data_IF_462733547978
#
_entry.id   IF_462733547978
#
_cell.length_a   1.000
_cell.length_b   1.000
_cell.length_c   1.000
_cell.angle_alpha   90.00
_cell.angle_beta   90.00
_cell.angle_gamma   90.00
#
_symmetry.space_group_name_H-M   'P 1'
#
loop_
_entity.id
_entity.type
_entity.pdbx_description
1 polymer ?
#
# COMPACT_ATOMS: atom_id res chain seq x y z
N UNK A 1 -0.18 -4.13 -18.12
CA UNK A 1 0.97 -3.98 -17.30
C UNK A 1 2.27 -4.35 -18.12
N UNK A 2 2.91 -3.44 -17.71
CA UNK A 2 4.47 -3.23 -18.06
C UNK A 2 4.77 -5.15 -18.17
N UNK A 3 5.84 -5.33 -18.67
CA UNK A 3 6.43 -6.51 -18.90
C UNK A 3 7.05 -7.07 -17.73
N UNK A 4 7.19 -6.22 -17.02
CA UNK A 4 8.31 -6.68 -16.00
C UNK A 4 7.46 -6.33 -14.39
N UNK A 5 6.54 -6.41 -14.29
CA UNK A 5 5.91 -5.62 -13.12
C UNK A 5 5.72 -6.61 -12.35
N UNK A 6 6.25 -6.83 -11.07
CA UNK A 6 5.83 -7.69 -9.88
C UNK A 6 5.13 -6.64 -8.80
N UNK A 7 4.65 -8.04 -7.79
CA UNK A 7 4.24 -8.03 -6.60
C UNK A 7 4.30 -8.95 -6.05
N UNK A 8 5.11 -8.73 -5.10
CA UNK A 8 5.73 -9.70 -3.90
C UNK A 8 4.70 -9.83 -2.68
N UNK A 9 3.73 -11.21 -2.82
CA UNK A 9 2.97 -11.30 -1.67
C UNK A 9 2.87 -12.89 -1.13
N UNK A 10 2.05 -13.16 -0.01
CA UNK A 10 2.01 -13.82 0.97
C UNK A 10 0.34 -14.04 1.16
N UNK A 11 -0.23 -15.22 0.92
CA UNK A 11 -1.57 -15.06 1.40
C UNK A 11 -1.50 -16.07 2.68
N UNK A 12 -1.94 -15.95 4.24
CA UNK A 12 -1.54 -16.81 5.28
C UNK A 12 -3.38 -17.23 5.52
N UNK A 13 -4.15 -17.25 4.23
CA UNK A 13 -5.88 -17.39 4.80
C UNK A 13 -6.23 -16.73 5.76
N UNK A 14 -6.00 -16.24 7.06
CA UNK A 14 -6.19 -15.43 7.64
C UNK A 14 -5.72 -13.87 7.74
N UNK A 15 -4.73 -13.69 6.37
CA UNK A 15 -4.43 -12.32 6.37
C UNK A 15 -3.37 -11.95 4.78
N UNK A 16 -3.50 -11.14 4.20
CA UNK A 16 -2.62 -10.55 2.74
C UNK A 16 -1.49 -9.75 2.98
N UNK A 17 -0.24 -10.02 2.97
CA UNK A 17 0.39 -9.59 3.29
C UNK A 17 1.30 -8.98 2.08
N UNK A 18 1.49 -7.68 1.74
CA UNK A 18 2.16 -7.05 0.64
C UNK A 18 3.58 -6.75 0.87
N UNK A 19 5.01 -7.65 0.54
CA UNK A 19 5.73 -7.31 1.10
C UNK A 19 7.05 -6.29 0.01
N UNK A 20 6.46 -6.52 -0.85
CA UNK A 20 7.25 -5.12 -2.40
C UNK A 20 6.45 -5.43 -3.42
N UNK A 21 7.41 -4.43 -4.35
CA UNK A 21 6.87 -4.05 -5.75
C UNK A 21 7.65 -3.78 -6.48
N UNK A 22 7.66 -4.31 -7.65
CA UNK A 22 8.63 -3.49 -8.96
C UNK A 22 8.05 -3.53 -9.69
N UNK A 23 8.25 -1.77 -10.30
CA UNK A 23 7.50 -1.44 -11.46
C UNK A 23 7.07 0.00 -11.69
N UNK A 24 5.89 0.57 -12.47
CA UNK A 24 5.67 1.81 -12.87
C UNK A 24 4.65 2.25 -11.15
N UNK A 25 5.01 3.48 -10.68
CA UNK A 25 4.62 3.85 -10.03
C UNK A 25 2.86 4.14 -10.18
N UNK A 26 2.12 4.28 -10.99
CA UNK A 26 1.17 4.49 -11.83
C UNK A 26 0.80 3.36 -12.23
N UNK A 27 1.03 1.85 -11.78
CA UNK A 27 0.42 0.99 -12.34
C UNK A 27 -0.34 0.29 -10.94
N UNK A 28 -1.52 -0.56 -11.37
CA UNK A 28 -2.24 -1.30 -10.46
C UNK A 28 -1.79 -1.87 -8.73
N UNK A 29 -0.44 -2.87 -9.28
CA UNK A 29 0.19 -3.21 -8.36
C UNK A 29 0.89 -2.38 -7.29
N UNK A 30 1.32 -1.07 -8.03
CA UNK A 30 1.90 -0.09 -6.71
C UNK A 30 0.68 0.29 -5.79
N UNK A 31 -0.76 0.60 -6.80
CA UNK A 31 -1.43 0.93 -5.45
C UNK A 31 -1.82 -0.19 -4.63
N UNK A 32 -2.17 -1.31 -4.98
CA UNK A 32 -2.01 -2.99 -4.39
C UNK A 32 -1.17 -2.74 -2.82
N UNK A 33 -0.01 -2.81 -3.28
CA UNK A 33 1.64 -2.96 -2.20
C UNK A 33 0.93 -1.69 -1.40
N UNK A 34 0.47 -0.37 -2.07
CA UNK A 34 0.04 0.72 -0.56
C UNK A 34 -0.97 0.12 0.25
N UNK A 35 -2.06 0.18 -0.51
CA UNK A 35 -3.22 -0.05 0.12
C UNK A 35 -3.48 -1.21 1.09
N UNK A 36 -2.80 -2.27 0.54
CA UNK A 36 -2.77 -3.90 1.17
C UNK A 36 -1.53 -4.36 2.09
N UNK A 37 -0.78 -3.48 2.23
CA UNK A 37 0.51 -4.06 2.55
C UNK A 37 0.24 -4.61 3.77
N UNK A 38 -0.12 -5.09 4.66
CA UNK A 38 -1.00 -5.89 6.01
C UNK A 38 -1.73 -5.75 5.68
N UNK A 39 -3.04 -6.67 5.19
CA UNK A 39 -4.54 -6.93 5.80
C UNK A 39 -4.59 -7.70 6.70
N UNK A 40 -5.14 -7.90 7.77
CA UNK A 40 -6.22 -9.02 8.43
C UNK A 40 -7.13 -9.02 7.79
N UNK A 41 -7.67 -10.38 7.93
CA UNK A 41 -8.94 -11.04 7.85
C UNK A 41 -9.23 -11.97 8.86
N UNK A 42 -9.25 -10.80 9.62
CA UNK A 42 -10.45 -10.85 10.94
C UNK A 42 -11.95 -11.28 10.49
N UNK A 43 -12.66 -11.95 11.00
CA UNK A 43 -14.14 -11.87 11.14
C UNK A 43 -15.10 -10.52 11.90
N UNK A 44 -14.15 -9.90 12.21
CA UNK A 44 -14.58 -8.29 12.77
C UNK A 44 -14.68 -7.55 11.62
N UNK A 45 -16.38 -6.76 12.31
CA UNK A 45 -17.19 -5.80 11.26
C UNK A 45 -16.27 -4.92 10.81
N UNK A 46 -15.13 -4.30 11.99
CA UNK A 46 -14.51 -3.42 12.16
C UNK A 46 -12.82 -3.44 12.29
N UNK A 47 -11.88 -3.27 11.73
CA UNK A 47 -10.37 -3.31 12.88
C UNK A 47 -9.72 -1.93 12.26
N UNK A 48 -9.01 -1.22 13.58
CA UNK A 48 -7.55 -0.30 12.95
C UNK A 48 -6.52 -0.98 13.61
N UNK A 49 -5.39 -0.18 12.16
CA UNK A 49 -3.81 -0.81 12.85
C UNK A 49 -3.36 0.31 12.81
N UNK A 50 -2.15 0.25 12.85
CA UNK A 50 -0.66 0.55 12.27
C UNK A 50 0.51 0.05 11.56
N UNK A 51 0.41 0.39 10.51
CA UNK A 51 1.68 -0.20 10.25
C UNK A 51 2.77 0.93 9.03
N UNK A 52 4.00 -0.05 8.52
CA UNK A 52 4.88 0.98 7.89
C UNK A 52 4.88 0.79 6.95
N UNK A 53 5.26 1.89 5.68
CA UNK A 53 5.12 1.99 4.30
C UNK A 53 6.62 1.98 4.43
N UNK A 54 7.67 1.84 3.29
CA UNK A 54 9.26 2.20 2.85
C UNK A 54 9.07 3.24 2.24
N UNK A 55 9.48 4.58 2.33
CA UNK A 55 9.22 5.92 1.73
C UNK A 55 10.54 5.85 0.44
N UNK A 56 11.38 4.85 0.23
CA UNK A 56 11.51 4.41 -0.97
C UNK A 56 11.03 4.43 -1.92
N UNK A 57 10.24 3.26 -1.43
CA UNK A 57 8.83 3.33 -2.77
C UNK A 57 7.74 4.28 -3.23
N UNK A 58 7.56 5.56 -2.13
CA UNK A 58 7.04 6.64 -2.34
C UNK A 58 7.88 7.68 -3.29
N UNK A 59 9.06 7.94 -3.15
CA UNK A 59 9.83 8.69 -3.76
C UNK A 59 10.07 8.59 -5.25
N UNK A 60 9.77 9.74 -6.00
CA UNK A 60 9.90 9.86 -7.62
C UNK A 60 11.58 10.32 -7.63
N UNK A 61 13.07 10.62 -6.90
CA UNK A 61 13.77 10.37 -7.55
C UNK A 61 14.55 9.32 -8.24
N UNK A 62 15.33 9.69 -9.29
CA UNK A 62 15.54 8.58 -10.19
C UNK A 62 17.09 8.20 -9.70
N UNK A 63 17.55 8.98 -8.75
CA UNK A 63 18.91 7.86 -8.37
C UNK A 63 18.65 7.27 -6.97
N UNK A 64 17.37 6.64 -7.68
CA UNK A 64 17.40 5.76 -6.45
C UNK A 64 18.45 4.27 -5.69
N UNK A 65 18.91 4.38 -6.26
CA UNK A 65 20.22 3.28 -6.64
C UNK A 65 21.59 3.80 -5.36
N UNK A 66 21.76 5.32 -5.30
CA UNK A 66 22.65 6.40 -4.70
C UNK A 66 21.73 6.31 -3.17
N UNK A 67 20.62 6.41 -3.01
CA UNK A 67 19.87 6.39 -2.34
C UNK A 67 19.66 5.20 -1.36
N UNK A 68 19.81 4.09 -2.33
CA UNK A 68 19.83 2.40 -1.60
C UNK A 68 21.23 1.92 -1.00
N UNK A 69 22.42 2.55 -1.68
CA UNK A 69 23.59 2.47 -0.98
C UNK A 69 23.81 3.46 0.15
N UNK A 70 23.11 4.78 0.30
CA UNK A 70 23.21 5.15 1.73
C UNK A 70 22.21 4.59 2.93
N UNK A 71 21.92 3.61 2.17
CA UNK A 71 20.76 2.91 3.33
C UNK A 71 21.20 1.40 3.80
N UNK A 72 22.23 1.19 3.38
CA UNK A 72 22.95 0.03 3.73
C UNK A 72 23.38 0.37 5.03
N UNK A 73 23.92 1.61 5.12
CA UNK A 73 24.85 2.09 6.39
C UNK A 73 23.42 2.88 7.66
N UNK A 74 22.43 3.41 7.02
CA UNK A 74 21.30 3.96 7.59
C UNK A 74 19.74 3.74 7.29
N UNK A 75 19.31 2.63 7.95
CA UNK A 75 17.53 2.40 7.39
C UNK A 75 16.90 3.74 7.35
N UNK A 76 16.21 3.04 6.07
CA UNK A 76 15.14 4.31 6.03
C UNK A 76 14.12 4.50 6.88
N UNK A 77 13.85 6.09 7.07
CA UNK A 77 13.16 6.33 8.56
C UNK A 77 11.21 6.31 7.63
N UNK A 78 11.02 4.60 8.76
CA UNK A 78 10.08 4.13 8.01
C UNK A 78 8.63 4.99 8.17
N UNK A 79 7.87 5.18 7.02
CA UNK A 79 6.84 6.23 7.43
C UNK A 79 5.47 5.65 8.00
N UNK A 80 4.98 6.20 8.72
CA UNK A 80 3.63 5.41 9.72
C UNK A 80 2.44 5.83 9.24
N UNK A 81 1.55 4.35 8.74
CA UNK A 81 0.74 4.37 7.88
C UNK A 81 -0.49 4.19 9.26
N UNK A 82 -1.56 4.75 9.37
CA UNK A 82 -2.89 4.31 10.07
C UNK A 82 -3.62 3.54 9.03
N UNK A 83 -4.03 2.37 9.38
CA UNK A 83 -5.06 1.89 8.43
C UNK A 83 -6.76 1.32 9.32
N UNK A 84 -8.17 1.63 8.94
CA UNK A 84 -8.96 1.28 9.39
C UNK A 84 -9.63 0.29 7.78
N UNK A 85 -10.05 -0.99 8.21
CA UNK A 85 -10.90 -1.63 7.35
C UNK A 85 -12.52 -1.69 8.22
N UNK A 86 -13.60 -1.79 7.12
CA UNK A 86 -15.03 -1.89 7.68
C UNK A 86 -15.28 -2.91 7.05
N UNK A 87 -16.12 -3.57 7.08
CA UNK A 87 -16.95 -4.84 6.60
C UNK A 87 -18.57 -4.29 6.92
N UNK A 88 -19.39 -4.50 5.44
CA UNK A 88 -20.86 -4.57 5.60
C UNK A 88 -21.07 -5.31 4.40
N UNK A 89 -21.00 -6.93 5.33
CA UNK A 89 -21.90 -7.99 4.61
C UNK A 89 -20.71 -8.81 3.81
N UNK A 90 -21.11 -8.40 2.45
CA UNK A 90 -19.39 -8.85 1.49
C UNK A 90 -18.73 -8.22 1.26
N UNK A 91 -19.00 -6.58 1.50
CA UNK A 91 -17.97 -5.25 1.17
C UNK A 91 -16.91 -5.40 2.18
N UNK A 92 -15.83 -5.72 1.92
CA UNK A 92 -14.91 -4.64 2.68
C UNK A 92 -13.99 -3.57 2.30
N UNK A 93 -14.13 -2.52 2.90
CA UNK A 93 -13.25 -1.13 2.32
C UNK A 93 -11.84 -0.95 3.45
N UNK A 94 -11.16 -1.08 3.11
CA UNK A 94 -9.63 -0.49 3.69
C UNK A 94 -9.52 0.71 3.46
N UNK A 95 -9.32 1.76 4.53
CA UNK A 95 -8.65 2.79 3.93
C UNK A 95 -7.20 3.36 4.63
N UNK A 96 -6.37 3.78 4.26
CA UNK A 96 -5.31 4.21 5.17
C UNK A 96 -4.76 5.57 5.02
N UNK A 97 -4.13 5.89 5.67
CA UNK A 97 -3.74 7.82 5.76
C UNK A 97 -2.30 8.20 6.45
N UNK A 98 -1.30 8.44 5.82
CA UNK A 98 0.06 8.28 6.55
C UNK A 98 0.11 9.67 7.74
N UNK A 99 0.41 9.68 8.46
CA UNK A 99 1.03 10.43 9.58
C UNK A 99 2.05 11.01 9.05
N UNK A 100 2.44 12.81 8.70
CA UNK A 100 3.81 13.00 8.43
C UNK A 100 4.18 13.49 9.65
N UNK A 101 5.42 12.47 10.00
CA UNK A 101 6.27 12.77 10.63
C UNK A 101 8.02 13.77 10.25
N UNK A 102 7.82 13.60 9.17
CA UNK A 102 9.21 14.32 8.82
C UNK A 102 8.16 15.44 7.39
N UNK A 103 9.63 16.75 7.35
CA UNK A 103 8.94 17.20 6.43
C UNK A 103 9.14 16.91 4.73
N UNK A 104 10.25 15.73 4.62
CA UNK A 104 10.57 15.31 3.46
C UNK A 104 9.23 14.06 3.20
N UNK A 105 8.36 13.72 4.42
CA UNK A 105 7.09 12.40 3.63
C UNK A 105 6.35 12.96 2.79
N UNK A 106 6.06 12.54 2.17
CA UNK A 106 4.69 12.38 1.08
C UNK A 106 3.64 12.46 2.23
N UNK A 107 2.36 12.37 1.50
CA UNK A 107 1.38 12.60 2.13
C UNK A 107 1.10 11.02 1.17
N UNK A 108 0.29 10.75 2.26
CA UNK A 108 0.17 8.92 1.27
C UNK A 108 -1.77 8.84 1.67
N UNK A 109 -2.70 8.24 1.29
CA UNK A 109 -4.11 8.12 1.66
C UNK A 109 -4.34 6.97 0.49
N UNK A 110 -4.82 5.86 0.98
CA UNK A 110 -4.94 4.98 0.41
C UNK A 110 -6.46 4.18 0.68
N UNK A 111 -7.06 3.46 -0.06
CA UNK A 111 -8.54 3.21 -0.47
C UNK A 111 -8.53 1.77 -1.28
N UNK A 112 -8.87 0.93 -0.17
CA UNK A 112 -9.05 -0.69 -1.38
C UNK A 112 -10.71 -1.17 -0.71
N UNK A 113 -11.17 -1.69 -1.91
CA UNK A 113 -12.42 -2.01 -1.66
C UNK A 113 -12.89 -3.68 -2.27
N UNK A 114 -13.18 -4.63 -1.63
CA UNK A 114 -12.92 -5.99 -1.69
C UNK A 114 -14.20 -6.47 -1.60
N UNK A 115 -14.35 -7.13 -2.27
CA UNK A 115 -15.85 -8.32 -1.99
C UNK A 115 -15.24 -9.21 -1.77
N UNK A 116 -15.51 -10.44 -0.38
CA UNK A 116 -14.95 -11.42 -0.29
C UNK A 116 -15.51 -12.37 -1.18
N UNK A 117 -16.55 -12.32 -2.00
CA UNK A 117 -16.07 -13.54 -3.22
C UNK A 117 -15.96 -13.55 -4.25
N UNK A 118 -15.33 -12.37 -4.89
CA UNK A 118 -15.09 -11.76 -5.98
C UNK A 118 -13.76 -11.46 -6.32
N UNK A 119 -12.88 -11.20 -4.88
CA UNK A 119 -11.68 -10.42 -4.60
C UNK A 119 -11.75 -8.67 -4.75
N UNK A 120 -10.70 -8.06 -4.69
CA UNK A 120 -10.37 -6.83 -5.05
C UNK A 120 -11.20 -6.05 -5.95
N UNK A 121 -12.22 -5.11 -6.33
CA UNK A 121 -13.01 -4.27 -7.08
C UNK A 121 -12.02 -2.92 -7.44
N UNK A 122 -11.68 -2.05 -6.14
CA UNK A 122 -11.19 -0.89 -6.61
C UNK A 122 -10.43 -0.87 -5.56
N UNK A 123 -8.86 -0.42 -6.11
CA UNK A 123 -7.79 0.29 -5.23
C UNK A 123 -7.41 1.66 -5.60
N UNK A 124 -7.63 2.87 -4.71
CA UNK A 124 -7.17 4.05 -5.34
C UNK A 124 -5.74 3.96 -3.79
N UNK A 125 -4.58 4.55 -4.75
CA UNK A 125 -3.47 5.61 -3.99
C UNK A 125 -3.08 6.56 -4.52
N UNK A 126 -3.32 7.54 -3.44
CA UNK A 126 -2.89 9.27 -3.45
C UNK A 126 -1.42 9.51 -2.71
N UNK A 127 -0.24 9.70 -3.51
CA UNK A 127 1.10 10.06 -3.21
C UNK A 127 1.44 11.15 -3.55
N UNK A 128 1.68 12.04 -2.49
CA UNK A 128 1.96 13.73 -2.70
C UNK A 128 1.30 14.04 -3.67
N UNK A 129 0.23 14.08 -3.98
CA UNK A 129 -0.93 14.69 -4.53
C UNK A 129 -1.21 13.97 -6.12
N UNK A 130 -0.31 12.89 -6.39
CA UNK A 130 -0.42 12.20 -7.22
C UNK A 130 -1.49 10.80 -6.95
N UNK A 131 -2.58 10.82 -8.23
CA UNK A 131 -3.58 9.93 -7.55
C UNK A 131 -3.32 8.44 -8.75
N UNK A 132 -3.33 7.18 -8.14
CA UNK A 132 -3.43 5.93 -8.95
C UNK A 132 -5.16 5.25 -8.50
N UNK A 133 -5.44 5.07 -9.81
CA UNK A 133 -7.04 4.57 -9.21
C UNK A 133 -6.98 3.15 -10.16
N UNK A 134 -7.26 2.05 -9.72
CA UNK A 134 -7.77 0.92 -10.52
C UNK A 134 -9.31 0.23 -10.38
N UNK A 135 -9.75 -0.33 -10.82
CA UNK A 135 -11.32 -0.86 -10.71
C UNK A 135 -10.98 -2.33 -11.37
N UNK A 136 -11.82 -2.90 -11.05
CA UNK A 136 -11.86 -4.31 -11.65
C UNK A 136 -13.29 -4.56 -11.56
N UNK A 137 -14.01 -5.34 -13.01
CA UNK A 137 -15.53 -5.26 -13.11
C UNK A 137 -15.11 -7.10 -13.10
#
# INVERSE_FOLDING_TARGET
PARRSRLWFENRGDAFVAYDHSGPRDCPLFALYCALSKLPFDEVDSLSWKDFINPRRLSTFSLGWFVDAAYAVVPPPRQQMSYEMSRRGRKMTISGRSTRSRPWQRDVSTEAVIDLARGPQAVTATVGGRKVEVSWV
#
